data_IF_515886616315
#
_entry.id   IF_515886616315
#
_cell.length_a   1.000
_cell.length_b   1.000
_cell.length_c   1.000
_cell.angle_alpha   90.00
_cell.angle_beta   90.00
_cell.angle_gamma   90.00
#
_symmetry.space_group_name_H-M   'P 1'
#
loop_
_entity.id
_entity.type
_entity.pdbx_description
1 polymer ?
#
# COMPACT_ATOMS: atom_id res chain seq x y z
N UNK A 1 -9.11 61.83 44.26
CA UNK A 1 -9.16 60.38 44.31
C UNK A 1 -8.87 59.82 43.61
N UNK A 2 -7.62 59.61 42.23
CA UNK A 2 -7.48 58.96 41.52
C UNK A 2 -5.97 58.21 41.88
N UNK A 3 -5.39 56.75 41.03
CA UNK A 3 -4.29 56.46 41.44
C UNK A 3 -3.28 57.05 40.69
N UNK A 4 -2.25 56.83 41.04
CA UNK A 4 -0.95 56.64 40.57
C UNK A 4 -0.36 55.81 39.95
N UNK A 5 -0.30 56.25 38.53
CA UNK A 5 0.39 55.44 37.59
C UNK A 5 1.96 55.33 37.15
N UNK A 6 2.54 54.61 37.91
CA UNK A 6 4.04 54.42 38.03
C UNK A 6 4.47 54.21 36.52
N UNK A 7 5.15 54.84 35.79
CA UNK A 7 5.56 55.10 34.26
C UNK A 7 7.24 54.02 34.50
N UNK A 8 6.98 52.64 34.48
CA UNK A 8 8.31 51.96 34.62
C UNK A 8 8.98 52.41 32.48
N UNK A 9 10.67 52.83 33.25
CA UNK A 9 11.20 53.24 32.00
C UNK A 9 11.58 52.21 30.66
N UNK A 10 11.20 52.92 29.81
CA UNK A 10 11.89 52.34 28.34
C UNK A 10 12.84 50.69 27.94
N UNK A 11 13.86 51.10 28.97
CA UNK A 11 14.59 50.18 29.12
C UNK A 11 13.96 48.91 30.08
N UNK A 12 13.97 48.99 31.08
CA UNK A 12 13.05 47.96 31.71
C UNK A 12 11.70 46.95 31.34
N UNK A 13 11.15 48.04 29.78
CA UNK A 13 10.66 47.55 28.95
C UNK A 13 10.96 45.91 28.39
N UNK A 14 12.15 46.59 27.50
CA UNK A 14 13.11 46.10 27.14
C UNK A 14 13.51 44.75 27.30
N UNK A 15 14.11 45.21 28.36
CA UNK A 15 14.68 43.95 28.95
C UNK A 15 13.82 42.34 29.72
N UNK A 16 12.31 42.82 30.14
CA UNK A 16 11.22 41.92 30.27
C UNK A 16 11.30 41.29 28.84
N UNK A 17 10.93 42.06 28.05
CA UNK A 17 10.87 41.74 26.70
C UNK A 17 11.96 40.52 26.05
N UNK A 18 13.11 40.75 26.09
CA UNK A 18 14.34 39.92 26.10
C UNK A 18 14.26 38.27 27.11
N UNK A 19 14.21 38.83 28.15
CA UNK A 19 14.02 37.75 29.12
C UNK A 19 12.51 36.72 28.51
N UNK A 20 11.59 37.89 28.31
CA UNK A 20 10.71 36.45 27.95
C UNK A 20 10.90 35.82 26.38
N UNK A 21 11.28 36.66 25.61
CA UNK A 21 11.61 35.78 24.29
C UNK A 21 12.89 34.81 24.99
N UNK A 22 13.70 35.11 25.04
CA UNK A 22 15.18 33.87 26.27
C UNK A 22 14.13 33.25 26.68
N UNK A 23 13.19 32.91 27.53
CA UNK A 23 12.30 32.13 28.50
C UNK A 23 11.18 31.23 27.17
N UNK A 24 10.50 31.61 26.36
CA UNK A 24 9.83 31.32 25.15
C UNK A 24 11.04 30.39 24.03
N UNK A 25 12.46 30.89 23.80
CA UNK A 25 13.29 29.96 23.76
C UNK A 25 13.59 28.61 23.96
N UNK A 26 13.36 28.44 25.35
CA UNK A 26 14.35 27.27 26.33
C UNK A 26 12.65 26.18 26.22
N UNK A 27 11.17 26.64 25.74
CA UNK A 27 10.34 25.70 25.99
C UNK A 27 10.26 24.67 24.85
N UNK A 28 11.23 23.74 24.30
CA UNK A 28 11.01 22.78 24.03
C UNK A 28 10.54 21.82 24.73
N UNK A 29 9.21 21.11 24.82
CA UNK A 29 8.93 19.69 25.70
C UNK A 29 8.66 18.89 24.93
N UNK A 30 9.07 17.75 25.01
CA UNK A 30 8.64 16.49 24.25
C UNK A 30 7.39 15.70 25.16
N UNK A 31 6.73 15.06 24.36
CA UNK A 31 5.45 14.95 24.84
C UNK A 31 4.89 13.39 25.10
N UNK A 32 6.02 12.19 25.03
CA UNK A 32 5.72 11.24 25.15
C UNK A 32 5.63 10.77 26.43
N UNK A 33 4.02 9.72 26.60
CA UNK A 33 3.94 9.52 28.22
C UNK A 33 4.30 8.10 28.08
N UNK A 34 5.02 7.91 29.09
CA UNK A 34 6.04 6.95 29.42
C UNK A 34 5.15 6.52 31.07
N UNK A 35 3.88 6.95 31.05
CA UNK A 35 3.70 6.76 32.34
C UNK A 35 1.75 5.51 32.22
N UNK A 36 1.89 5.52 31.22
CA UNK A 36 0.33 5.22 30.34
C UNK A 36 0.61 4.15 29.36
N UNK A 37 1.65 3.42 28.74
CA UNK A 37 1.99 2.35 28.15
C UNK A 37 1.02 1.19 27.81
N UNK A 38 0.49 0.78 26.24
CA UNK A 38 0.01 -0.20 26.09
C UNK A 38 1.07 -1.04 25.51
N UNK A 39 1.44 -1.99 26.41
CA UNK A 39 1.97 -3.40 25.78
C UNK A 39 0.88 -4.25 25.15
N UNK A 40 1.93 -5.35 24.13
CA UNK A 40 1.64 -6.14 23.18
C UNK A 40 2.64 -7.03 23.34
N UNK A 41 2.68 -8.62 23.53
CA UNK A 41 3.74 -9.66 23.64
C UNK A 41 2.69 -10.79 22.60
N UNK A 42 4.15 -11.13 21.58
CA UNK A 42 3.90 -11.91 20.98
C UNK A 42 4.59 -13.56 21.07
N UNK A 43 4.76 -14.46 20.20
CA UNK A 43 4.53 -16.00 20.39
C UNK A 43 6.33 -16.04 20.56
N UNK A 44 6.65 -16.74 21.90
CA UNK A 44 7.90 -16.94 21.80
C UNK A 44 9.10 -16.98 21.10
N UNK A 45 10.16 -16.86 20.54
CA UNK A 45 11.18 -17.06 19.84
C UNK A 45 10.77 -16.02 18.55
N UNK A 46 9.98 -15.74 18.10
CA UNK A 46 9.15 -15.03 17.13
C UNK A 46 9.19 -13.73 16.74
N UNK A 47 10.05 -13.34 17.38
CA UNK A 47 10.64 -11.88 17.57
C UNK A 47 10.33 -10.45 17.24
N UNK A 48 8.11 -10.64 17.49
CA UNK A 48 7.37 -9.86 17.44
C UNK A 48 8.16 -8.76 17.98
N UNK A 49 7.33 -7.62 17.39
CA UNK A 49 7.82 -6.64 17.27
C UNK A 49 9.27 -5.93 16.95
N UNK A 50 9.79 -6.64 15.99
CA UNK A 50 11.47 -6.63 15.09
C UNK A 50 10.78 -5.32 14.17
N UNK A 51 9.45 -5.11 13.82
CA UNK A 51 9.20 -3.86 12.35
C UNK A 51 7.68 -3.62 13.19
N UNK A 52 7.34 -2.48 13.09
CA UNK A 52 6.37 -1.72 13.68
C UNK A 52 5.65 -1.06 12.30
N UNK A 53 4.33 -0.37 12.40
CA UNK A 53 3.89 0.22 11.43
C UNK A 53 1.93 0.51 12.10
N UNK A 54 2.13 1.89 11.62
CA UNK A 54 0.44 2.38 11.82
C UNK A 54 -0.56 2.22 10.66
N UNK A 55 -1.28 1.80 11.26
CA UNK A 55 -2.33 1.14 10.00
C UNK A 55 -3.78 1.17 10.26
N UNK A 56 -4.66 1.02 9.01
CA UNK A 56 -6.17 1.39 9.36
C UNK A 56 -6.47 0.24 8.70
N UNK A 57 -7.20 -1.05 9.38
CA UNK A 57 -7.96 -1.50 8.81
C UNK A 57 -9.51 -1.33 8.45
N UNK A 58 -9.21 -0.84 7.04
CA UNK A 58 -10.46 -0.46 6.82
C UNK A 58 -11.08 0.97 7.54
N UNK A 59 -11.44 1.06 8.56
CA UNK A 59 -11.89 1.97 9.18
C UNK A 59 -11.18 1.86 11.11
N UNK A 60 -10.83 0.81 10.95
CA UNK A 60 -10.31 0.36 12.69
C UNK A 60 -8.89 0.88 12.79
N UNK A 61 -8.16 1.62 13.14
CA UNK A 61 -6.64 1.48 13.52
C UNK A 61 -6.18 0.33 14.46
N UNK A 62 -5.30 -0.34 13.58
CA UNK A 62 -5.13 -1.32 14.21
C UNK A 62 -3.03 -0.79 14.30
N UNK A 63 -2.19 -1.68 14.59
CA UNK A 63 -1.01 -1.79 15.03
C UNK A 63 -0.09 -2.88 14.10
N UNK A 64 0.52 -2.43 13.11
CA UNK A 64 0.93 -4.17 12.20
C UNK A 64 2.37 -4.03 13.05
N UNK A 65 2.45 -5.48 13.19
CA UNK A 65 3.69 -6.36 13.52
C UNK A 65 4.32 -7.06 13.14
N UNK A 66 5.58 -7.17 12.96
CA UNK A 66 6.25 -7.82 12.08
C UNK A 66 7.09 -8.49 12.91
N UNK A 67 6.95 -10.17 12.45
CA UNK A 67 7.83 -11.29 13.78
C UNK A 67 8.77 -11.97 12.88
N UNK A 68 9.45 -11.42 12.30
CA UNK A 68 10.10 -12.50 11.10
C UNK A 68 10.88 -13.86 11.20
N UNK A 69 10.33 -13.92 12.62
CA UNK A 69 10.78 -15.60 13.05
C UNK A 69 9.50 -16.64 13.70
N UNK A 70 8.24 -15.74 13.02
CA UNK A 70 7.00 -15.99 13.70
C UNK A 70 6.99 -17.48 12.42
N UNK A 71 6.02 -18.48 13.11
CA UNK A 71 5.05 -19.09 11.83
C UNK A 71 4.34 -18.53 11.22
N UNK A 72 4.72 -18.94 10.11
CA UNK A 72 3.70 -17.88 8.87
C UNK A 72 2.42 -18.91 8.61
N UNK A 73 2.09 -19.84 9.49
CA UNK A 73 1.30 -20.95 9.14
C UNK A 73 0.60 -21.48 7.68
N UNK A 74 1.59 -21.67 6.81
CA UNK A 74 2.12 -22.59 5.74
C UNK A 74 2.37 -23.57 6.10
N UNK A 75 2.04 -24.92 5.70
CA UNK A 75 2.18 -26.15 5.69
C UNK A 75 3.84 -26.33 5.02
N UNK A 76 4.61 -27.47 6.06
CA UNK A 76 5.89 -27.19 5.24
C UNK A 76 7.06 -26.13 5.22
N UNK A 77 6.87 -24.82 6.24
CA UNK A 77 7.71 -24.21 6.25
C UNK A 77 8.30 -23.83 7.98
N UNK A 78 9.10 -23.75 8.30
CA UNK A 78 9.68 -23.33 9.78
C UNK A 78 9.92 -22.27 9.73
N UNK A 79 9.77 -21.07 10.62
CA UNK A 79 10.00 -19.89 11.35
C UNK A 79 9.95 -18.69 9.72
N UNK A 80 9.13 -19.13 8.45
CA UNK A 80 9.27 -18.38 7.71
C UNK A 80 8.96 -17.00 7.82
N UNK A 81 8.31 -16.54 9.29
CA UNK A 81 8.13 -15.11 9.07
C UNK A 81 6.64 -14.60 9.24
N UNK A 82 6.05 -13.81 10.09
CA UNK A 82 4.45 -13.49 9.49
C UNK A 82 4.63 -11.81 10.23
N UNK A 83 3.47 -11.38 9.29
CA UNK A 83 2.52 -10.03 10.19
C UNK A 83 1.51 -9.92 10.86
N UNK A 84 1.60 -9.34 12.29
CA UNK A 84 -0.05 -9.46 12.78
C UNK A 84 -0.29 -7.78 13.04
N UNK A 85 -1.95 -8.33 12.77
CA UNK A 85 -2.40 -6.60 12.83
C UNK A 85 -3.00 -6.96 14.10
N UNK A 86 -2.72 -5.97 15.11
CA UNK A 86 -3.11 -5.78 16.51
C UNK A 86 -3.50 -4.87 17.00
N UNK A 87 -5.13 -4.76 17.57
CA UNK A 87 -6.27 -3.76 17.49
C UNK A 87 -5.43 -2.80 19.00
N UNK A 88 -6.15 -1.81 18.90
CA UNK A 88 -5.25 -0.61 19.84
C UNK A 88 -6.24 -0.65 21.14
N UNK A 89 -5.87 -1.75 21.97
CA UNK A 89 -6.38 -1.93 23.21
C UNK A 89 -5.55 -2.35 24.33
N UNK A 90 -6.15 -2.36 25.38
CA UNK A 90 -5.26 -2.87 27.05
C UNK A 90 -5.26 -4.53 26.97
N UNK A 91 -5.26 -5.09 25.94
CA UNK A 91 -4.79 -6.72 26.01
C UNK A 91 -3.75 -6.87 25.11
N UNK A 92 -3.23 -7.85 26.59
CA UNK A 92 -1.69 -7.95 26.13
C UNK A 92 -0.68 -9.29 26.03
N UNK A 93 -1.72 -10.77 26.07
CA UNK A 93 -1.67 -11.80 26.18
C UNK A 93 -1.79 -12.10 24.55
N UNK A 94 -0.81 -13.28 24.33
CA UNK A 94 -1.43 -14.36 23.31
C UNK A 94 -2.16 -15.55 23.36
N UNK A 95 -3.47 -15.79 22.79
CA UNK A 95 -4.40 -16.47 22.50
C UNK A 95 -5.50 -16.06 23.13
N UNK A 96 -6.06 -14.84 23.08
CA UNK A 96 -7.71 -14.18 23.16
C UNK A 96 -8.10 -13.88 21.96
N UNK A 97 -9.28 -13.97 21.12
CA UNK A 97 -9.69 -13.25 20.04
C UNK A 97 -9.46 -11.57 20.14
N UNK A 98 -9.19 -11.14 20.89
CA UNK A 98 -8.84 -9.91 21.02
C UNK A 98 -7.38 -9.09 21.39
N UNK A 99 -6.80 -10.13 20.47
CA UNK A 99 -5.10 -10.37 20.55
C UNK A 99 -4.86 -10.04 19.27
N UNK A 100 -3.83 -9.82 18.60
CA UNK A 100 -3.82 -9.79 17.24
C UNK A 100 -4.19 -10.44 16.18
N UNK A 101 -4.88 -10.39 15.44
CA UNK A 101 -4.63 -11.27 13.78
C UNK A 101 -3.62 -11.23 12.94
N UNK A 102 -3.24 -12.71 12.61
CA UNK A 102 -2.55 -12.89 11.66
C UNK A 102 -2.54 -12.22 10.22
N UNK A 103 -1.59 -11.90 9.84
CA UNK A 103 -2.37 -11.14 8.24
C UNK A 103 -1.51 -11.90 7.31
N UNK A 104 -2.46 -12.46 6.51
CA UNK A 104 -1.77 -13.86 5.26
C UNK A 104 -1.45 -12.57 4.39
N UNK A 105 -0.36 -12.50 3.72
CA UNK A 105 -0.08 -11.71 2.44
C UNK A 105 0.43 -12.71 1.70
N UNK A 106 0.87 -13.37 1.93
CA UNK A 106 1.69 -14.31 0.63
C UNK A 106 0.64 -14.70 -0.68
N UNK A 107 -0.54 -15.04 -0.21
CA UNK A 107 -1.31 -16.08 -0.57
C UNK A 107 -3.18 -15.08 -0.58
N UNK A 108 -3.66 -15.16 -1.94
CA UNK A 108 -4.78 -15.13 -2.46
C UNK A 108 -6.01 -15.80 -1.80
N UNK A 109 -5.95 -16.99 -1.84
CA UNK A 109 -6.57 -18.16 -0.84
C UNK A 109 -6.58 -18.78 -0.18
N UNK A 110 -6.97 -18.60 1.38
CA UNK A 110 -6.22 -19.23 2.26
C UNK A 110 -6.01 -21.17 2.16
N UNK A 111 -7.34 -21.60 1.06
CA UNK A 111 -6.39 -22.69 0.94
C UNK A 111 -5.24 -23.50 0.17
N UNK A 112 -4.63 -22.32 -0.01
CA UNK A 112 -2.76 -22.42 -0.73
C UNK A 112 -1.59 -22.75 0.90
N UNK A 113 -1.97 -21.86 1.85
CA UNK A 113 -1.52 -21.68 2.88
C UNK A 113 -1.67 -23.60 3.58
N UNK A 114 -2.51 -24.09 2.87
CA UNK A 114 -2.96 -25.53 3.53
C UNK A 114 -1.85 -26.57 2.57
N UNK A 115 -1.49 -25.85 1.61
CA UNK A 115 -0.19 -26.46 0.62
C UNK A 115 0.73 -26.35 0.85
N UNK A 116 2.08 -27.08 0.88
CA UNK A 116 3.61 -26.75 1.14
C UNK A 116 3.44 -26.57 -0.08
N UNK A 117 4.98 -25.37 -0.24
CA UNK A 117 5.09 -24.77 -1.38
C UNK A 117 5.39 -24.82 -2.89
N UNK A 118 5.73 -26.39 -2.65
CA UNK A 118 5.89 -27.56 -3.74
C UNK A 118 4.73 -27.26 -4.64
N UNK A 119 3.54 -27.77 -3.94
CA UNK A 119 2.43 -27.90 -4.42
C UNK A 119 1.35 -27.06 -4.59
N UNK A 120 1.94 -25.47 -4.17
CA UNK A 120 0.81 -24.44 -4.63
C UNK A 120 0.47 -24.08 -6.28
N UNK A 121 1.46 -24.92 -6.93
CA UNK A 121 1.25 -24.57 -8.14
C UNK A 121 1.50 -23.66 -8.65
N UNK A 122 2.39 -23.30 -8.69
CA UNK A 122 2.89 -21.70 -9.61
C UNK A 122 4.31 -21.95 -10.34
N UNK A 123 4.76 -23.08 -10.43
CA UNK A 123 5.87 -23.33 -11.53
C UNK A 123 7.62 -22.89 -10.76
N UNK A 124 7.56 -22.63 -9.97
CA UNK A 124 8.69 -22.00 -8.89
C UNK A 124 9.58 -23.24 -9.16
N UNK A 125 10.83 -24.16 -8.74
CA UNK A 125 11.65 -24.23 -8.17
C UNK A 125 11.66 -23.71 -6.62
N UNK A 126 10.67 -24.09 -5.80
CA UNK A 126 11.34 -23.99 -4.54
C UNK A 126 12.69 -24.53 -4.19
N UNK A 127 13.20 -23.58 -3.87
CA UNK A 127 15.11 -23.85 -3.36
C UNK A 127 14.78 -25.22 -2.31
N UNK A 128 15.58 -26.32 -1.87
CA UNK A 128 15.12 -27.21 -1.48
C UNK A 128 15.62 -26.66 0.42
N UNK A 129 15.93 -25.42 0.93
CA UNK A 129 16.04 -24.98 1.74
C UNK A 129 14.55 -24.66 2.09
N UNK A 130 13.62 -24.69 1.34
CA UNK A 130 12.01 -23.84 1.30
C UNK A 130 11.88 -22.81 1.95
N UNK A 131 10.95 -21.83 2.18
CA UNK A 131 10.60 -21.02 2.55
C UNK A 131 11.62 -20.26 4.25
N UNK A 132 12.01 -21.47 4.63
CA UNK A 132 12.62 -21.46 6.19
C UNK A 132 13.47 -20.38 6.10
N UNK A 133 13.08 -19.77 7.35
CA UNK A 133 13.69 -18.26 7.96
C UNK A 133 13.86 -16.88 6.29
N UNK A 134 12.72 -17.25 5.85
CA UNK A 134 12.43 -16.24 4.67
C UNK A 134 12.38 -14.55 5.52
N UNK A 135 12.32 -14.54 6.74
CA UNK A 135 12.56 -13.51 7.51
C UNK A 135 11.03 -12.41 7.37
N UNK A 136 9.78 -12.87 6.64
CA UNK A 136 8.68 -12.22 6.50
C UNK A 136 8.43 -11.16 7.63
N UNK A 137 8.02 -9.87 7.10
CA UNK A 137 7.72 -8.81 8.39
C UNK A 137 8.76 -8.50 8.99
N UNK A 138 10.28 -8.89 8.61
CA UNK A 138 11.05 -7.98 8.99
C UNK A 138 11.63 -6.37 8.45
N UNK A 139 11.08 -6.05 7.46
CA UNK A 139 10.79 -4.99 7.54
C UNK A 139 9.01 -4.33 6.95
N UNK A 140 8.26 -3.49 7.65
CA UNK A 140 7.24 -3.08 7.15
C UNK A 140 6.88 -1.66 6.98
N UNK A 141 6.26 -1.05 6.53
CA UNK A 141 6.17 0.33 6.35
C UNK A 141 4.85 0.12 5.79
N UNK A 142 3.79 1.47 6.12
CA UNK A 142 1.92 1.27 5.87
C UNK A 142 1.92 3.00 5.69
N UNK A 143 1.10 3.38 4.85
CA UNK A 143 0.49 4.97 4.43
C UNK A 143 -0.88 4.20 4.49
N UNK A 144 -2.10 5.78 4.84
CA UNK A 144 -3.09 5.04 5.28
C UNK A 144 -4.02 6.18 6.29
N UNK A 145 -5.16 6.54 6.24
CA UNK A 145 -5.95 7.53 6.81
C UNK A 145 -7.40 7.17 7.22
N UNK A 146 -7.64 7.69 8.26
CA UNK A 146 -9.12 7.24 9.01
C UNK A 146 -10.16 7.42 8.35
N UNK A 147 -10.38 8.32 7.44
CA UNK A 147 -11.62 9.16 6.80
C UNK A 147 -11.82 8.71 5.29
N UNK A 148 -12.89 8.53 5.00
CA UNK A 148 -13.75 8.22 4.03
C UNK A 148 -13.04 7.59 2.36
N UNK A 149 -13.34 6.31 2.04
CA UNK A 149 -12.60 5.82 0.68
C UNK A 149 -11.25 5.78 0.45
N UNK A 150 -10.30 5.87 1.52
CA UNK A 150 -8.89 6.27 1.62
C UNK A 150 -8.48 5.14 1.43
N UNK A 151 -7.44 4.55 0.30
CA UNK A 151 -6.76 4.04 -0.42
C UNK A 151 -5.59 3.51 1.30
N UNK A 152 -5.51 2.34 1.80
CA UNK A 152 -5.09 2.02 3.07
C UNK A 152 -3.91 0.69 2.14
N UNK A 153 -2.30 1.33 1.93
CA UNK A 153 -1.36 0.52 1.78
C UNK A 153 -0.62 -0.47 2.85
N UNK A 154 -0.44 -0.98 2.86
CA UNK A 154 0.32 -2.24 3.42
C UNK A 154 1.52 -2.88 2.40
N UNK A 155 2.97 -2.59 3.30
CA UNK A 155 4.24 -2.95 2.58
C UNK A 155 4.94 -3.97 3.18
N UNK A 156 5.79 -4.94 2.69
CA UNK A 156 6.49 -5.51 3.79
C UNK A 156 7.65 -6.11 2.79
N UNK A 157 8.74 -6.39 3.48
CA UNK A 157 9.74 -6.97 3.06
C UNK A 157 9.95 -8.62 3.24
N UNK A 158 10.12 -9.86 2.10
CA UNK A 158 10.84 -10.57 1.57
C UNK A 158 12.41 -11.18 1.41
N UNK A 159 12.95 -10.73 2.56
CA UNK A 159 14.25 -10.81 2.12
C UNK A 159 14.87 -11.92 2.24
N UNK A 160 14.41 -13.07 2.36
CA UNK A 160 15.38 -14.60 2.33
C UNK A 160 14.56 -14.92 1.22
N UNK A 161 13.58 -14.60 0.62
CA UNK A 161 12.69 -15.17 -0.95
C UNK A 161 13.89 -15.56 -1.60
N UNK A 162 13.47 -16.79 -2.55
CA UNK A 162 14.44 -17.05 -3.76
C UNK A 162 15.74 -17.19 -3.54
N UNK A 163 16.54 -18.06 -2.59
CA UNK A 163 18.30 -17.83 -2.26
C UNK A 163 18.30 -16.51 -2.21
N UNK A 164 17.73 -15.87 -1.32
CA UNK A 164 17.90 -14.44 -0.66
C UNK A 164 18.04 -13.63 -1.89
N UNK A 165 17.80 -13.64 -3.05
CA UNK A 165 17.44 -12.65 -3.91
C UNK A 165 16.26 -11.29 -3.42
N UNK A 166 15.48 -11.62 -2.63
CA UNK A 166 15.06 -10.80 -1.91
C UNK A 166 13.45 -10.06 -2.43
N UNK A 167 12.13 -9.65 -1.81
CA UNK A 167 11.08 -9.33 -2.71
C UNK A 167 10.41 -8.40 -2.03
N UNK A 168 9.52 -7.77 -2.46
CA UNK A 168 8.53 -6.62 -1.85
C UNK A 168 7.14 -7.03 -2.20
N UNK A 169 6.17 -7.49 -0.68
CA UNK A 169 5.06 -7.43 -1.14
C UNK A 169 4.24 -6.03 -0.73
N UNK A 170 3.01 -5.80 -1.46
CA UNK A 170 2.64 -4.44 -1.33
C UNK A 170 0.79 -5.34 -1.67
N UNK A 171 0.04 -4.49 -0.14
CA UNK A 171 -1.21 -4.52 -0.49
C UNK A 171 -2.00 -3.71 -0.45
N UNK A 172 -2.91 -3.12 -1.19
CA UNK A 172 -3.90 -1.61 -1.16
C UNK A 172 -5.44 -2.32 -0.89
N UNK A 173 -5.99 -1.76 -0.20
CA UNK A 173 -7.53 -1.94 0.48
C UNK A 173 -7.99 -0.61 0.33
N UNK A 174 -8.96 -0.58 -0.46
CA UNK A 174 -9.83 0.84 -0.91
C UNK A 174 -11.53 0.76 -0.21
N UNK A 175 -12.08 1.29 0.47
CA UNK A 175 -13.00 1.43 1.05
C UNK A 175 -14.26 1.96 0.49
N UNK A 176 -15.15 0.68 0.70
CA UNK A 176 -16.63 0.62 0.02
C UNK A 176 -17.57 -0.87 0.29
N UNK A 177 -18.73 -0.73 -0.25
CA UNK A 177 -19.80 -2.24 0.24
C UNK A 177 -19.02 -2.89 -0.99
N UNK A 178 -18.08 -2.71 -2.16
CA UNK A 178 -17.18 -3.48 -2.89
C UNK A 178 -16.02 -3.45 -2.49
N UNK A 179 -15.41 -3.22 -1.27
CA UNK A 179 -13.66 -2.80 -1.26
C UNK A 179 -13.17 -4.02 -1.90
N UNK A 180 -12.25 -3.12 -3.02
CA UNK A 180 -11.43 -3.83 -4.17
C UNK A 180 -10.19 -4.19 -3.19
N UNK A 181 -9.71 -5.36 -3.51
CA UNK A 181 -8.04 -5.56 -2.71
C UNK A 181 -7.01 -5.34 -3.75
N UNK A 182 -5.96 -4.94 -3.74
CA UNK A 182 -4.79 -4.75 -5.00
C UNK A 182 -3.48 -5.34 -4.28
N UNK A 183 -3.02 -6.45 -4.54
CA UNK A 183 -2.02 -7.31 -4.46
C UNK A 183 -0.92 -6.73 -5.13
N UNK A 184 0.48 -6.75 -5.40
CA UNK A 184 1.98 -7.05 -5.81
C UNK A 184 2.81 -7.08 -5.23
N UNK A 185 3.43 -8.06 -5.77
CA UNK A 185 4.89 -9.04 -5.31
C UNK A 185 5.42 -8.57 -6.41
N UNK A 186 7.21 -8.17 -6.28
CA UNK A 186 8.19 -8.36 -7.11
C UNK A 186 8.59 -9.70 -7.61
N UNK A 187 8.27 -11.12 -6.94
CA UNK A 187 8.72 -11.82 -7.67
C UNK A 187 7.38 -13.11 -8.28
N UNK A 188 6.87 -12.42 -8.94
CA UNK A 188 6.11 -12.57 -10.35
C UNK A 188 6.92 -12.90 -11.39
N UNK A 189 7.35 -13.82 -12.11
CA UNK A 189 8.07 -13.46 -13.51
C UNK A 189 7.02 -12.99 -14.42
N UNK A 190 7.21 -11.52 -14.50
CA UNK A 190 6.46 -11.08 -15.72
C UNK A 190 8.03 -10.30 -16.84
N UNK A 191 8.02 -10.62 -17.82
CA UNK A 191 9.05 -10.65 -18.44
C UNK A 191 9.11 -8.65 -18.12
N UNK A 192 10.25 -8.49 -18.53
CA UNK A 192 10.57 -7.14 -17.82
C UNK A 192 10.69 -6.24 -16.87
N UNK A 193 10.17 -7.46 -15.35
CA UNK A 193 9.88 -6.73 -14.49
C UNK A 193 11.34 -7.28 -13.41
N UNK A 194 11.20 -6.48 -12.56
CA UNK A 194 12.63 -6.32 -12.02
C UNK A 194 13.74 -7.33 -11.40
N UNK A 195 12.28 -8.47 -11.37
CA UNK A 195 12.67 -9.95 -10.91
C UNK A 195 14.07 -10.42 -12.45
N UNK A 196 13.91 -9.50 -13.58
CA UNK A 196 15.37 -10.30 -14.67
C UNK A 196 16.57 -9.46 -14.48
N UNK A 197 16.71 -8.73 -13.58
CA UNK A 197 17.72 -7.80 -12.74
C UNK A 197 18.48 -8.04 -11.58
N UNK A 198 17.85 -8.73 -10.98
CA UNK A 198 17.80 -9.14 -9.58
C UNK A 198 18.55 -10.59 -9.21
N UNK A 199 19.68 -11.05 -8.92
CA UNK A 199 20.43 -12.18 -8.66
C UNK A 199 20.51 -12.62 -7.27
N UNK A 200 20.90 -14.15 -6.75
CA UNK A 200 20.72 -14.44 -5.50
C UNK A 200 21.46 -13.68 -4.59
N UNK A 201 21.13 -13.36 -3.52
CA UNK A 201 22.03 -12.75 -2.35
C UNK A 201 21.84 -11.19 -2.53
N UNK A 202 21.04 -10.35 -3.66
CA UNK A 202 20.64 -9.01 -3.74
C UNK A 202 20.19 -8.76 -2.40
N UNK A 203 18.93 -9.10 -1.62
CA UNK A 203 18.50 -9.30 -0.32
C UNK A 203 17.71 -7.65 -0.55
N UNK A 204 16.24 -8.02 -1.76
CA UNK A 204 15.77 -7.17 -2.01
C UNK A 204 14.88 -6.79 -1.06
N UNK A 205 13.98 -5.77 -0.49
CA UNK A 205 13.37 -5.69 0.87
C UNK A 205 13.94 -5.59 2.32
N UNK A 206 15.40 -5.47 2.30
CA UNK A 206 15.77 -5.26 3.66
C UNK A 206 15.31 -3.98 4.25
N UNK A 207 15.18 -3.07 3.47
CA UNK A 207 14.17 -1.90 3.91
C UNK A 207 12.92 -1.74 2.98
N UNK A 208 11.92 -1.07 3.42
CA UNK A 208 10.76 -0.46 2.34
C UNK A 208 9.86 0.41 3.17
N UNK A 209 9.30 1.59 2.43
CA UNK A 209 8.81 2.66 2.48
C UNK A 209 8.15 2.78 0.95
N UNK A 210 6.77 3.52 1.65
CA UNK A 210 5.87 3.46 0.71
C UNK A 210 5.01 5.22 0.74
N UNK A 211 4.74 5.87 -0.11
CA UNK A 211 4.55 7.56 -0.36
C UNK A 211 4.61 7.92 -1.91
N UNK A 212 4.43 9.06 -1.56
CA UNK A 212 4.99 9.97 -2.72
C UNK A 212 6.04 10.79 -2.92
N UNK A 213 6.73 10.77 -3.70
CA UNK A 213 8.43 10.97 -4.33
C UNK A 213 8.39 12.20 -5.24
N UNK A 214 6.95 12.55 -5.62
CA UNK A 214 7.44 13.44 -6.89
C UNK A 214 7.60 12.73 -7.80
N UNK A 215 7.31 11.53 -8.37
CA UNK A 215 7.02 10.90 -9.98
C UNK A 215 5.80 11.46 -10.45
N UNK A 216 5.81 11.57 -12.06
CA UNK A 216 5.03 11.59 -13.09
C UNK A 216 3.51 10.69 -12.89
N UNK A 217 4.02 9.69 -12.62
CA UNK A 217 3.16 8.90 -12.51
C UNK A 217 1.88 8.82 -11.39
N UNK A 218 2.63 9.22 -9.26
CA UNK A 218 1.85 9.85 -8.90
C UNK A 218 0.73 10.89 -8.14
N UNK A 219 -0.24 10.46 -9.50
CA UNK A 219 -1.33 11.27 -9.62
C UNK A 219 -2.56 10.75 -9.05
N UNK A 220 -3.14 11.49 -8.02
CA UNK A 220 -4.31 10.79 -7.82
C UNK A 220 -3.99 10.42 -6.23
N UNK A 221 -4.80 8.62 -6.19
CA UNK A 221 -4.16 7.87 -5.41
C UNK A 221 -3.29 6.63 -5.31
N UNK A 222 -2.49 7.40 -6.47
CA UNK A 222 -0.97 5.90 -6.50
C UNK A 222 0.03 6.36 -5.94
N UNK A 223 1.15 5.46 -5.28
CA UNK A 223 1.63 5.92 -4.36
C UNK A 223 3.49 5.01 -4.94
N UNK A 224 4.34 5.04 -4.64
CA UNK A 224 5.60 4.38 -5.03
C UNK A 224 6.04 3.76 -3.73
N UNK A 225 6.49 1.99 -4.21
CA UNK A 225 6.98 1.40 -3.22
C UNK A 225 8.40 2.05 -3.46
N UNK A 226 9.27 1.96 -2.14
CA UNK A 226 10.63 1.92 -2.49
C UNK A 226 10.75 0.87 -1.42
N UNK A 227 12.31 0.34 -1.90
CA UNK A 227 12.82 -1.32 -1.19
C UNK A 227 14.47 -0.88 -1.28
N UNK A 228 15.23 -1.14 -0.23
CA UNK A 228 16.69 -1.35 -0.60
C UNK A 228 16.80 -2.97 -1.10
N UNK A 229 17.87 -2.94 -1.33
CA UNK A 229 18.82 -4.33 -2.27
C UNK A 229 20.20 -3.81 -1.49
N UNK A 230 20.41 -4.47 -0.25
CA UNK A 230 21.66 -3.99 0.73
C UNK A 230 22.52 -5.00 -0.29
N UNK A 231 22.90 -5.97 -0.72
CA UNK A 231 23.68 -6.26 -1.17
C UNK A 231 23.99 -6.79 -2.93
N UNK A 232 22.87 -6.11 -3.31
CA UNK A 232 22.55 -5.28 -5.07
C UNK A 232 23.85 -5.17 -5.88
N UNK A 233 24.74 -5.93 -6.97
CA UNK A 233 25.41 -5.33 -7.02
C UNK A 233 27.36 -5.13 -6.57
N UNK A 234 27.20 -5.77 -5.22
CA UNK A 234 28.25 -6.00 -3.99
C UNK A 234 27.97 -4.36 -3.75
N UNK A 235 27.22 -3.09 -4.05
CA UNK A 235 27.64 -1.89 -3.50
C UNK A 235 25.95 -1.42 -3.10
N UNK A 236 25.50 -2.43 -3.60
CA UNK A 236 23.48 -2.14 -3.23
C UNK A 236 22.84 -1.12 -3.37
N UNK A 237 21.09 -1.40 -3.31
CA UNK A 237 20.76 0.01 -4.42
C UNK A 237 19.62 0.01 -3.71
N UNK A 238 18.84 1.38 -4.32
CA UNK A 238 17.44 1.60 -3.83
C UNK A 238 16.68 1.55 -5.09
N UNK A 239 15.52 0.76 -4.79
CA UNK A 239 14.44 0.67 -5.96
C UNK A 239 13.40 1.08 -6.14
N UNK A 240 12.75 1.85 -6.83
CA UNK A 240 11.01 2.26 -7.08
C UNK A 240 10.31 1.60 -7.53
N UNK A 241 9.13 1.32 -7.36
CA UNK A 241 8.61 0.42 -7.60
C UNK A 241 7.02 1.13 -7.65
N UNK A 242 6.26 1.78 -8.87
CA UNK A 242 5.22 2.31 -9.09
C UNK A 242 3.85 1.17 -8.70
N UNK A 243 3.27 1.48 -7.49
CA UNK A 243 2.16 1.06 -6.97
C UNK A 243 0.70 1.64 -7.89
N UNK A 244 0.43 0.87 -8.69
CA UNK A 244 -0.90 1.59 -9.44
C UNK A 244 -1.61 0.01 -9.95
N UNK A 245 -2.83 0.72 -9.84
CA UNK A 245 -4.16 -0.06 -10.49
C UNK A 245 -3.86 0.31 -11.95
N UNK A 246 -3.63 -1.07 -12.40
CA UNK A 246 -3.63 -1.02 -13.69
C UNK A 246 -5.40 -1.41 -14.28
N UNK A 247 -5.81 -0.71 -15.17
CA UNK A 247 -7.36 -1.37 -15.92
C UNK A 247 -7.28 -1.39 -17.25
N UNK A 248 -7.41 -2.94 -17.21
CA UNK A 248 -7.27 -3.75 -18.40
C UNK A 248 -8.23 -3.19 -19.08
N UNK A 249 -7.99 -2.46 -20.04
CA UNK A 249 -9.35 -2.20 -21.18
C UNK A 249 -9.27 -3.55 -22.27
N UNK A 250 -10.14 -4.26 -21.70
CA UNK A 250 -10.98 -5.49 -22.72
C UNK A 250 -11.37 -5.03 -24.27
N UNK A 251 -10.47 -4.66 -25.50
CA UNK A 251 -10.59 -4.61 -26.93
C UNK A 251 -11.24 -5.79 -27.16
N UNK A 252 -12.79 -5.79 -27.36
CA UNK A 252 -12.91 -7.36 -27.70
C UNK A 252 -13.34 -7.38 -29.19
N UNK A 253 -12.63 -8.11 -30.02
CA UNK A 253 -12.52 -7.84 -31.33
C UNK A 253 -13.69 -9.18 -31.44
N UNK A 254 -14.80 -8.82 -31.96
CA UNK A 254 -16.08 -9.57 -32.20
C UNK A 254 -15.27 -9.76 -34.40
N UNK A 255 -15.08 -10.94 -34.52
CA UNK A 255 -14.83 -10.98 -35.74
C UNK A 255 -16.33 -11.90 -36.06
N UNK A 256 -17.09 -10.88 -36.44
CA UNK A 256 -18.87 -11.30 -37.49
C UNK A 256 -18.02 -11.04 -39.06
N UNK A 257 -18.20 -12.78 -39.64
CA UNK A 257 -17.89 -12.66 -41.02
C UNK A 257 -18.28 -11.77 -41.78
N UNK A 258 -16.98 -11.38 -42.66
CA UNK A 258 -16.75 -10.46 -43.60
C UNK A 258 -16.57 -8.94 -43.57
N UNK A 259 -17.23 -8.05 -42.39
CA UNK A 259 -16.78 -6.74 -41.55
C UNK A 259 -16.03 -6.38 -40.67
N UNK A 260 -14.95 -5.79 -40.85
CA UNK A 260 -14.03 -5.06 -39.99
C UNK A 260 -14.64 -3.98 -39.27
N UNK A 261 -15.22 -4.07 -38.01
CA UNK A 261 -16.02 -3.17 -37.25
C UNK A 261 -14.59 -2.81 -36.15
N UNK A 262 -14.79 -1.42 -35.91
CA UNK A 262 -13.46 -1.27 -34.98
C UNK A 262 -14.14 -0.25 -34.15
N UNK A 263 -14.09 -0.80 -32.98
CA UNK A 263 -14.79 -0.50 -31.81
C UNK A 263 -13.70 0.12 -30.79
N UNK A 264 -13.73 1.72 -30.95
CA UNK A 264 -12.95 2.33 -29.78
C UNK A 264 -13.81 2.80 -28.62
N UNK A 265 -13.10 2.29 -27.44
CA UNK A 265 -13.70 2.74 -26.20
C UNK A 265 -12.77 4.06 -25.74
N UNK A 266 -12.95 5.21 -25.83
CA UNK A 266 -12.40 6.30 -25.68
C UNK A 266 -12.87 6.68 -24.58
N UNK A 267 -11.96 6.66 -23.17
CA UNK A 267 -12.39 7.41 -21.64
C UNK A 267 -11.73 8.79 -22.03
N UNK A 268 -13.13 9.66 -22.21
CA UNK A 268 -12.18 11.51 -22.29
C UNK A 268 -12.00 11.84 -20.81
N UNK A 269 -10.99 12.82 -20.76
CA UNK A 269 -10.53 13.45 -19.77
C UNK A 269 -10.85 14.96 -19.39
N UNK A 270 -12.08 15.33 -18.30
CA UNK A 270 -12.07 16.57 -18.42
C UNK A 270 -10.88 17.24 -18.32
N UNK A 271 -10.45 18.67 -18.52
CA UNK A 271 -9.68 19.46 -18.24
C UNK A 271 -10.75 20.98 -17.76
N UNK A 272 -11.33 20.32 -16.52
CA UNK A 272 -11.82 21.51 -15.29
C UNK A 272 -12.40 20.65 -13.93
N UNK A 273 -12.31 21.04 -13.24
CA UNK A 273 -12.71 20.77 -11.82
C UNK A 273 -13.92 21.22 -11.84
N UNK A 274 -15.14 20.06 -11.18
CA UNK A 274 -16.15 20.23 -10.53
C UNK A 274 -16.96 19.61 -12.07
N UNK A 275 -17.41 18.57 -12.17
CA UNK A 275 -18.97 17.27 -12.18
C UNK A 275 -18.93 15.87 -11.69
N UNK A 276 -19.60 15.15 -11.46
CA UNK A 276 -19.80 14.10 -10.74
C UNK A 276 -20.38 13.55 -11.77
N UNK A 277 -19.88 13.02 -12.52
CA UNK A 277 -21.02 11.28 -13.32
C UNK A 277 -19.37 11.01 -14.39
N UNK A 278 -19.36 9.59 -14.61
CA UNK A 278 -18.76 8.73 -15.41
C UNK A 278 -19.58 8.44 -16.36
N UNK A 279 -18.88 8.99 -17.60
CA UNK A 279 -19.78 8.94 -19.40
C UNK A 279 -18.90 7.25 -19.69
N UNK A 280 -19.45 6.60 -20.43
CA UNK A 280 -19.08 5.84 -21.27
C UNK A 280 -19.52 6.14 -22.84
N UNK A 281 -18.92 6.01 -23.82
CA UNK A 281 -19.60 6.33 -24.76
C UNK A 281 -18.74 5.37 -26.32
N UNK A 282 -19.82 4.75 -26.38
CA UNK A 282 -19.42 3.60 -28.15
C UNK A 282 -20.02 4.43 -29.29
N UNK A 283 -18.08 4.03 -29.82
CA UNK A 283 -18.08 4.83 -31.22
C UNK A 283 -18.33 3.40 -32.13
N UNK A 284 -19.24 3.21 -33.25
CA UNK A 284 -19.27 2.51 -33.66
C UNK A 284 -18.97 2.87 -35.44
N UNK A 285 -18.42 2.67 -36.32
CA UNK A 285 -17.90 3.28 -37.21
C UNK A 285 -18.13 2.08 -38.37
N UNK A 286 -19.01 2.30 -39.57
CA UNK A 286 -19.14 1.46 -40.33
C UNK A 286 -18.57 2.72 -41.70
N UNK A 287 -18.39 2.04 -42.81
CA UNK A 287 -17.40 3.23 -44.25
C UNK A 287 -18.27 4.10 -44.63
N UNK A 288 -19.69 4.54 -44.16
CA UNK A 288 -20.47 5.72 -44.32
C UNK A 288 -20.88 5.99 -43.71
N UNK A 289 -21.34 5.46 -42.22
CA UNK A 289 -21.92 6.31 -41.06
C UNK A 289 -20.77 5.92 -39.66
N UNK A 290 -20.49 7.10 -38.91
CA UNK A 290 -20.65 7.11 -37.11
C UNK A 290 -21.47 7.04 -36.72
N UNK A 291 -21.93 6.27 -35.72
CA UNK A 291 -23.14 6.51 -34.61
C UNK A 291 -22.45 6.37 -33.53
N UNK A 292 -22.80 7.19 -32.25
CA UNK A 292 -22.39 7.81 -31.33
C UNK A 292 -23.76 6.83 -30.22
N UNK A 293 -23.53 6.31 -29.43
CA UNK A 293 -24.29 5.72 -28.43
C UNK A 293 -23.81 5.84 -26.73
N UNK A 294 -24.65 7.24 -26.11
CA UNK A 294 -24.69 7.35 -24.95
C UNK A 294 -25.61 6.62 -23.97
N UNK A 295 -25.18 6.07 -23.12
CA UNK A 295 -25.50 5.29 -21.37
C UNK A 295 -25.25 6.07 -20.33
N UNK A 296 -26.63 6.42 -19.75
CA UNK A 296 -27.11 7.28 -18.15
C UNK A 296 -27.63 6.20 -17.49
N UNK A 297 -26.79 5.34 -16.80
CA UNK A 297 -27.52 4.99 -15.40
C UNK A 297 -27.95 5.56 -14.72
N UNK A 298 -29.37 4.96 -14.35
CA UNK A 298 -30.44 5.12 -13.43
C UNK A 298 -31.47 6.50 -13.79
N UNK A 299 -31.96 6.63 -15.00
CA UNK A 299 -33.40 6.46 -14.93
C UNK A 299 -34.20 6.20 -16.39
N UNK A 300 -34.69 5.59 -17.08
CA UNK A 300 -35.00 5.62 -18.54
C UNK A 300 -34.04 5.19 -19.34
N UNK A 301 -33.56 4.26 -20.39
CA UNK A 301 -32.73 4.45 -21.49
C UNK A 301 -33.48 5.39 -22.58
N UNK A 302 -32.61 6.69 -22.68
CA UNK A 302 -32.79 7.64 -23.90
C UNK A 302 -31.62 7.09 -24.82
N UNK A 303 -32.00 6.87 -26.17
CA UNK A 303 -31.21 6.31 -27.18
C UNK A 303 -31.29 7.86 -28.13
N UNK A 304 -30.08 8.63 -27.98
CA UNK A 304 -30.21 9.63 -28.79
C UNK A 304 -29.02 9.46 -30.45
N UNK A 305 -29.95 9.25 -31.59
CA UNK A 305 -29.30 8.66 -32.84
C UNK A 305 -28.67 10.18 -33.15
N UNK A 306 -27.70 10.73 -33.20
CA UNK A 306 -26.66 11.61 -33.84
C UNK A 306 -26.32 10.99 -35.05
N UNK A 307 -26.75 11.09 -36.30
CA UNK A 307 -26.18 10.96 -37.77
C UNK A 307 -25.16 11.42 -38.00
N UNK A 308 -23.92 12.00 -38.12
CA UNK A 308 -23.41 12.38 -38.62
C UNK A 308 -23.00 11.87 -39.51
N UNK A 309 -23.28 12.42 -41.31
CA UNK A 309 -22.86 11.75 -42.47
C UNK A 309 -21.68 12.86 -42.64
N UNK A 310 -20.55 12.28 -42.57
CA UNK A 310 -19.32 12.87 -43.87
C UNK A 310 -18.94 12.99 -45.42
#
# INVERSE_FOLDING_TARGET
MLPHFLGLSTAARIERFIVGILILSICTGFNLDIHAPIYKYGPNGSYFGYSVAEHFKINKPVLLVGAPRAESGQVGTERAGALFACPINTYYSTGGSEWCDQVKSEYEDVLAYGKTPDMTGMGREVHYLGKNGELLGASLASQGTEKGGAVNTMVTGLIGAMKWTGGVFARRSEGGIFGTQTEKYTMAPEDGGIRSMLTAHDYLGYSVGVGRFGFWHENGDKATVVSGATRFGQHGAVVFLPFTKVWFIFILFMHIKSKFILVFLLKWRSLSGEIRQKELILLISTRTLMTILYFFDNFKPFIIFLNISV
#
